data_IF_137969123587
#
_entry.id   IF_137969123587
#
_cell.length_a   1.000
_cell.length_b   1.000
_cell.length_c   1.000
_cell.angle_alpha   90.00
_cell.angle_beta   90.00
_cell.angle_gamma   90.00
#
_symmetry.space_group_name_H-M   'P 1'
#
loop_
_entity.id
_entity.type
_entity.pdbx_description
1 polymer ?
#
# COMPACT_ATOMS: atom_id res chain seq x y z
N UNK A 1 7.30 14.37 -20.46
CA UNK A 1 6.76 12.80 -19.74
C UNK A 1 6.45 12.45 -18.65
N UNK A 2 5.40 12.92 -17.45
CA UNK A 2 5.44 13.00 -16.11
C UNK A 2 5.14 11.42 -16.22
N UNK A 3 6.18 10.66 -15.62
CA UNK A 3 5.88 9.19 -14.89
C UNK A 3 4.82 8.95 -14.05
N UNK A 4 3.29 8.37 -14.51
CA UNK A 4 2.84 8.46 -13.46
C UNK A 4 2.98 7.34 -12.62
N UNK A 5 3.53 7.87 -11.30
CA UNK A 5 3.81 7.00 -10.33
C UNK A 5 2.82 6.46 -9.62
N UNK A 6 2.68 5.37 -10.80
CA UNK A 6 1.30 4.45 -9.68
C UNK A 6 1.66 4.25 -8.63
N UNK A 7 0.99 4.63 -7.54
CA UNK A 7 1.10 4.47 -5.77
C UNK A 7 0.74 3.31 -5.92
N UNK A 8 1.66 2.51 -5.78
CA UNK A 8 1.43 1.20 -5.33
C UNK A 8 0.67 0.89 -3.82
N UNK A 9 -0.78 0.64 -3.70
CA UNK A 9 -1.74 0.78 -2.83
C UNK A 9 -1.92 -0.66 -2.91
N UNK A 10 -1.45 -1.64 -1.42
CA UNK A 10 -1.87 -2.64 -0.74
C UNK A 10 -3.05 -2.71 0.04
N UNK A 11 -3.95 -3.87 -0.08
CA UNK A 11 -5.17 -3.97 0.73
C UNK A 11 -4.65 -5.28 1.51
N UNK A 12 -4.75 -4.95 3.21
CA UNK A 12 -5.02 -6.77 3.77
C UNK A 12 -6.23 -7.18 3.33
N UNK A 13 -6.35 -8.47 2.70
CA UNK A 13 -7.39 -9.02 2.25
C UNK A 13 -8.00 -9.73 3.84
N UNK A 14 -7.63 -10.00 5.18
CA UNK A 14 -8.62 -10.02 5.76
C UNK A 14 -8.84 -9.03 6.76
N UNK A 15 -8.07 -8.01 7.12
CA UNK A 15 -8.89 -6.70 7.73
C UNK A 15 -9.25 -5.84 7.00
N UNK A 16 -8.54 -5.70 5.52
CA UNK A 16 -8.92 -4.35 4.85
C UNK A 16 -8.66 -3.34 4.91
N UNK A 17 -7.79 -3.04 5.92
CA UNK A 17 -6.35 -2.23 5.69
C UNK A 17 -5.81 -1.93 4.40
N UNK A 18 -5.81 -0.38 4.61
CA UNK A 18 -4.99 0.09 2.70
C UNK A 18 -3.54 0.67 3.66
N UNK A 19 -2.70 -0.04 2.60
CA UNK A 19 -0.94 0.55 3.00
C UNK A 19 -0.57 1.03 1.72
N UNK A 20 0.72 1.68 1.59
CA UNK A 20 1.90 1.71 0.78
C UNK A 20 2.81 1.29 1.23
N UNK A 21 3.28 0.76 -0.04
CA UNK A 21 5.13 0.40 0.20
C UNK A 21 5.70 1.69 0.29
N UNK A 22 6.83 2.01 1.49
CA UNK A 22 7.15 3.29 0.97
C UNK A 22 8.82 2.82 0.95
N UNK A 23 9.25 1.68 0.83
CA UNK A 23 10.65 1.14 1.03
C UNK A 23 10.45 -0.24 1.13
N UNK A 24 11.82 -1.13 0.38
CA UNK A 24 12.59 -2.47 0.97
C UNK A 24 13.45 -2.48 1.61
N UNK A 25 13.88 -3.32 2.54
CA UNK A 25 14.87 -3.56 2.92
C UNK A 25 15.47 -4.83 3.40
N UNK A 26 16.56 -4.80 4.40
CA UNK A 26 17.21 -6.33 4.69
C UNK A 26 17.41 -5.99 5.94
N UNK A 27 16.92 -7.21 7.18
CA UNK A 27 17.15 -7.23 8.09
C UNK A 27 18.54 -7.41 9.04
N UNK A 28 19.26 -6.33 9.53
CA UNK A 28 20.81 -6.39 9.38
C UNK A 28 21.34 -7.89 9.98
N UNK A 29 19.76 -8.65 11.39
CA UNK A 29 20.85 -9.75 12.09
C UNK A 29 21.03 -10.92 11.26
N UNK A 30 19.78 -10.89 10.47
CA UNK A 30 19.79 -12.14 9.86
C UNK A 30 19.76 -11.83 7.63
N UNK A 31 19.99 -11.04 7.56
CA UNK A 31 19.94 -10.78 5.79
C UNK A 31 18.24 -10.43 5.61
N UNK A 32 16.93 -10.89 6.69
CA UNK A 32 16.37 -11.24 5.71
C UNK A 32 15.80 -10.26 4.95
N UNK A 33 15.04 -10.03 3.69
CA UNK A 33 14.59 -9.01 3.20
C UNK A 33 13.42 -8.55 3.38
N UNK A 34 12.64 -7.27 3.82
CA UNK A 34 11.32 -6.92 4.45
C UNK A 34 11.43 -5.94 3.46
N UNK A 35 9.56 -5.95 3.83
CA UNK A 35 8.69 -4.68 2.93
C UNK A 35 8.30 -3.67 4.11
N UNK A 36 8.67 -2.13 3.60
CA UNK A 36 8.15 -1.30 4.91
C UNK A 36 7.38 -0.58 4.30
N UNK A 37 5.89 -0.52 5.05
CA UNK A 37 4.60 -0.14 4.19
C UNK A 37 4.30 0.86 5.15
N UNK A 38 3.05 1.65 4.69
CA UNK A 38 2.43 2.85 5.99
C UNK A 38 0.89 2.62 5.52
N UNK A 39 0.08 2.60 6.45
CA UNK A 39 -1.12 2.65 6.71
C UNK A 39 -1.70 4.02 6.18
N UNK A 40 -2.37 3.86 5.20
CA UNK A 40 -2.97 4.98 4.56
C UNK A 40 -4.14 5.96 5.51
N UNK A 41 -4.97 5.09 6.70
CA UNK A 41 -5.38 5.34 7.70
C UNK A 41 -5.09 6.25 8.76
N UNK A 42 -4.39 5.62 8.96
CA UNK A 42 -3.69 6.35 10.46
C UNK A 42 -2.26 6.74 10.52
N UNK A 43 -1.58 6.23 9.54
CA UNK A 43 0.13 6.63 9.40
C UNK A 43 1.01 5.93 9.42
N UNK A 44 0.49 4.73 10.50
CA UNK A 44 1.25 3.93 10.97
C UNK A 44 2.23 2.83 9.90
N UNK A 45 3.57 3.19 10.41
CA UNK A 45 4.60 2.18 9.56
C UNK A 45 4.88 0.83 10.24
N UNK A 46 4.75 -0.14 9.46
CA UNK A 46 4.91 -1.52 9.47
C UNK A 46 6.31 -1.97 8.54
N UNK A 47 6.73 -3.21 9.47
CA UNK A 47 7.86 -3.88 8.59
C UNK A 47 7.43 -4.97 8.84
N UNK A 48 7.65 -6.13 7.82
CA UNK A 48 7.49 -7.36 7.33
C UNK A 48 8.38 -7.97 6.58
N UNK A 49 8.52 -9.40 6.76
CA UNK A 49 9.15 -10.31 5.82
C UNK A 49 8.41 -10.34 4.51
N UNK A 50 9.32 -9.84 3.16
CA UNK A 50 8.71 -9.60 1.69
C UNK A 50 8.33 -10.89 1.58
N UNK A 51 8.53 -12.11 1.90
CA UNK A 51 7.87 -13.38 1.86
C UNK A 51 6.80 -13.46 2.32
N UNK A 52 6.15 -13.02 3.44
CA UNK A 52 4.92 -12.91 4.11
C UNK A 52 4.18 -11.44 3.21
N UNK A 53 4.90 -10.88 2.91
CA UNK A 53 3.75 -9.69 2.29
C UNK A 53 3.39 -10.32 1.02
N UNK A 54 4.26 -10.86 0.27
CA UNK A 54 3.90 -11.60 -0.67
C UNK A 54 2.89 -12.88 -0.84
N UNK A 55 3.08 -13.53 0.05
CA UNK A 55 2.14 -14.67 0.56
C UNK A 55 0.59 -14.73 -0.18
N UNK A 56 0.30 -13.77 -0.21
CA UNK A 56 -1.01 -13.15 -0.82
C UNK A 56 -1.91 -12.49 0.11
N UNK A 57 -1.21 -11.97 1.47
CA UNK A 57 -2.42 -12.03 2.48
C UNK A 57 -2.38 -10.37 2.35
N UNK A 58 -1.39 -9.48 1.43
CA UNK A 58 -1.92 -8.49 0.48
C UNK A 58 -2.07 -8.57 -0.78
N UNK A 59 -2.65 -7.94 -1.18
CA UNK A 59 -3.28 -7.46 -2.93
C UNK A 59 -3.21 -6.17 -3.32
N UNK A 60 -1.99 -5.99 -4.40
CA UNK A 60 -1.89 -4.37 -4.94
C UNK A 60 -3.23 -4.72 -5.65
N UNK A 61 -3.79 -2.92 -5.01
CA UNK A 61 -4.87 -2.41 -6.23
C UNK A 61 -4.32 -1.37 -6.52
N UNK A 62 -4.71 -1.08 -7.92
CA UNK A 62 -4.90 0.03 -8.86
C UNK A 62 -5.30 1.24 -8.09
N UNK A 63 -4.04 2.61 -8.02
CA UNK A 63 -4.53 3.53 -7.61
C UNK A 63 -6.49 4.09 -8.37
N UNK A 64 -6.54 4.14 -9.92
CA UNK A 64 -7.98 4.18 -10.22
C UNK A 64 -9.00 3.69 -9.77
N UNK A 65 -8.86 2.57 -8.52
CA UNK A 65 -10.05 1.54 -7.85
C UNK A 65 -10.24 2.31 -6.54
N UNK A 66 -9.10 3.30 -6.17
CA UNK A 66 -9.43 4.34 -4.86
C UNK A 66 -9.92 5.79 -5.13
N UNK A 67 -10.56 5.98 -6.38
CA UNK A 67 -11.11 7.09 -6.91
C UNK A 67 -12.46 7.47 -6.49
N UNK A 68 -13.20 6.34 -6.09
CA UNK A 68 -14.83 6.73 -5.68
C UNK A 68 -14.97 6.46 -3.99
N UNK A 69 -14.50 7.32 -3.38
CA UNK A 69 -14.29 7.83 -2.42
C UNK A 69 -14.84 9.69 -1.73
N UNK A 70 -14.69 10.14 -2.99
CA UNK A 70 -14.86 11.65 -2.93
C UNK A 70 -16.03 11.65 -2.93
N UNK A 71 -16.66 12.76 -2.23
CA UNK A 71 -18.59 13.35 -1.79
C UNK A 71 -18.46 14.02 -3.19
N UNK A 72 -19.84 13.37 -4.19
CA UNK A 72 -19.36 13.85 -5.02
C UNK A 72 -19.73 15.33 -5.28
N UNK A 73 -19.03 16.04 -5.19
CA UNK A 73 -19.48 17.85 -5.03
C UNK A 73 -19.92 18.35 -6.11
N UNK A 74 -20.96 18.49 -6.33
CA UNK A 74 -21.62 19.91 -7.03
C UNK A 74 -21.09 20.26 -8.43
N UNK A 75 -20.90 19.56 -9.60
CA UNK A 75 -20.92 19.87 -10.78
C UNK A 75 -22.57 20.37 -11.32
N UNK A 76 -23.25 21.42 -10.76
CA UNK A 76 -24.30 21.78 -11.31
C UNK A 76 -23.67 23.08 -12.24
N UNK A 77 -23.98 23.23 -13.43
CA UNK A 77 -24.28 24.63 -14.38
C UNK A 77 -25.08 23.78 -15.35
#
# INVERSE_FOLDING_TARGET
MSAYNQSEIWQHVKSGGLYTVIGRGMIEADLTPVTIYRSLWDGAVWVSPTAEFEDGRFRNIAVDDVADCRPQSDYST
#
